data_IF_462227571249
#
_entry.id   IF_462227571249
#
_cell.length_a   1.000
_cell.length_b   1.000
_cell.length_c   1.000
_cell.angle_alpha   90.00
_cell.angle_beta   90.00
_cell.angle_gamma   90.00
#
_symmetry.space_group_name_H-M   'P 1'
#
loop_
_entity.id
_entity.type
_entity.pdbx_description
1 polymer ?
#
# COMPACT_ATOMS: atom_id res chain seq x y z
N UNK A 1 -7.38 2.03 -27.05
CA UNK A 1 -9.19 2.10 -27.45
C UNK A 1 -9.37 3.82 -26.06
N UNK A 2 -10.38 4.07 -27.02
CA UNK A 2 -10.84 5.32 -26.07
C UNK A 2 -11.40 5.03 -25.07
N UNK A 3 -11.45 5.24 -23.67
CA UNK A 3 -11.94 5.55 -22.35
C UNK A 3 -13.73 5.77 -22.25
N UNK A 4 -14.49 5.15 -21.75
CA UNK A 4 -15.99 5.64 -21.91
C UNK A 4 -16.13 5.82 -20.84
N UNK A 5 -15.67 5.00 -19.69
CA UNK A 5 -15.77 4.78 -18.11
C UNK A 5 -14.50 5.02 -17.59
N UNK A 6 -14.93 5.65 -16.37
CA UNK A 6 -13.90 5.99 -15.47
C UNK A 6 -13.76 6.17 -13.80
N UNK A 7 -13.40 5.68 -12.94
CA UNK A 7 -13.77 5.89 -11.24
C UNK A 7 -12.73 5.44 -10.31
N UNK A 8 -12.94 6.18 -9.36
CA UNK A 8 -11.98 5.99 -8.09
C UNK A 8 -12.30 5.05 -7.17
N UNK A 9 -11.63 4.35 -6.36
CA UNK A 9 -12.06 2.51 -6.17
C UNK A 9 -10.94 3.33 -4.60
N UNK A 10 -11.68 3.13 -3.49
CA UNK A 10 -11.04 2.99 -2.13
C UNK A 10 -10.79 1.56 -2.10
N UNK A 11 -9.88 1.23 -1.15
CA UNK A 11 -9.23 -0.34 -0.70
C UNK A 11 -8.76 0.17 0.86
N UNK A 12 -9.95 -0.17 1.32
CA UNK A 12 -9.74 0.32 3.28
C UNK A 12 -9.65 -1.68 3.53
N UNK A 13 -9.25 -1.26 4.70
CA UNK A 13 -9.44 -2.51 5.85
C UNK A 13 -8.15 -2.44 6.82
N UNK A 14 -8.12 -3.31 7.44
CA UNK A 14 -7.17 -3.31 8.95
C UNK A 14 -5.66 -3.50 8.47
N UNK A 15 -4.62 -3.86 8.97
CA UNK A 15 -2.87 -3.90 8.32
C UNK A 15 -3.43 -5.52 8.30
N UNK A 16 -2.25 -5.78 7.32
CA UNK A 16 -1.76 -6.94 7.04
C UNK A 16 -2.79 -8.04 6.23
N UNK A 17 -4.23 -7.46 6.38
CA UNK A 17 -5.15 -8.26 5.21
C UNK A 17 -5.18 -8.63 3.97
N UNK A 18 -3.74 -7.78 3.18
CA UNK A 18 -3.23 -7.92 1.96
C UNK A 18 -3.85 -6.79 0.73
N UNK A 19 -3.85 -5.80 1.60
CA UNK A 19 -4.67 -4.14 0.64
C UNK A 19 -3.17 -4.10 -0.44
N UNK A 20 -2.17 -3.61 -0.10
CA UNK A 20 -1.13 -3.54 -1.72
C UNK A 20 -0.74 -4.60 -2.16
N UNK A 21 -0.99 -5.85 -1.75
CA UNK A 21 -0.66 -7.20 -2.32
C UNK A 21 -2.04 -7.23 -3.26
N UNK A 22 -2.77 -6.70 -3.14
CA UNK A 22 -4.21 -6.88 -3.82
C UNK A 22 -3.94 -5.61 -4.77
N UNK A 23 -4.11 -4.59 -4.80
CA UNK A 23 -3.51 -3.30 -5.42
C UNK A 23 -2.30 -3.67 -6.91
N UNK A 24 -1.44 -4.23 -5.94
CA UNK A 24 0.06 -4.78 -7.47
C UNK A 24 -0.87 -5.92 -8.22
N UNK A 25 -1.89 -6.96 -7.72
CA UNK A 25 -2.26 -7.71 -8.83
C UNK A 25 -3.65 -7.20 -9.78
N UNK A 26 -4.54 -6.15 -9.00
CA UNK A 26 -5.16 -5.79 -9.72
C UNK A 26 -4.71 -5.03 -11.07
N UNK A 27 -3.28 -4.11 -10.94
CA UNK A 27 -2.61 -3.32 -11.79
C UNK A 27 -1.73 -4.62 -12.83
N UNK A 28 -1.10 -5.44 -11.90
CA UNK A 28 -0.40 -6.42 -12.91
C UNK A 28 1.43 -5.80 -12.51
N UNK A 29 1.50 -4.75 -11.58
CA UNK A 29 2.94 -3.90 -11.80
C UNK A 29 2.93 -4.13 -10.25
N UNK A 30 4.33 -3.79 -9.68
CA UNK A 30 4.72 -3.32 -8.44
C UNK A 30 4.37 -1.12 -7.91
N UNK A 31 3.05 -1.31 -7.38
CA UNK A 31 3.11 -0.13 -7.31
C UNK A 31 3.00 0.27 -5.96
N UNK A 32 3.07 -0.74 -5.12
CA UNK A 32 3.18 -0.86 -3.90
C UNK A 32 4.10 -1.51 -3.16
N UNK A 33 4.56 -1.41 -1.82
CA UNK A 33 5.60 -2.49 -1.22
C UNK A 33 4.68 -3.41 -0.41
N UNK A 34 4.71 -4.48 -0.15
CA UNK A 34 4.36 -5.67 0.87
C UNK A 34 5.18 -6.09 1.53
N UNK A 35 4.48 -5.87 3.15
CA UNK A 35 5.43 -7.10 3.93
C UNK A 35 4.08 -7.56 5.16
N UNK A 36 4.57 -8.25 5.43
CA UNK A 36 3.72 -9.28 6.60
C UNK A 36 3.73 -8.10 7.72
N UNK A 37 4.18 -6.94 7.81
CA UNK A 37 4.22 -5.86 8.96
C UNK A 37 3.21 -4.85 9.45
N UNK A 38 2.53 -4.25 10.03
CA UNK A 38 1.93 -2.99 10.55
C UNK A 38 2.69 -1.98 10.02
N UNK A 39 2.02 -0.89 9.36
CA UNK A 39 2.12 0.06 9.19
C UNK A 39 3.05 -0.11 8.03
N UNK A 40 3.01 -0.74 6.48
CA UNK A 40 3.79 -1.06 5.65
C UNK A 40 3.55 0.59 4.32
N UNK A 41 1.76 -0.10 4.57
CA UNK A 41 1.74 1.94 3.71
C UNK A 41 1.33 2.30 4.56
N UNK A 42 2.01 3.90 4.02
CA UNK A 42 1.81 5.27 5.20
C UNK A 42 0.94 6.07 4.31
N UNK A 43 1.39 6.36 3.32
CA UNK A 43 0.54 7.38 2.04
C UNK A 43 -0.59 6.59 1.38
N UNK A 44 -1.61 7.69 0.83
CA UNK A 44 -1.71 6.67 -0.27
C UNK A 44 -1.47 6.72 -1.37
N UNK A 45 -1.51 5.64 -2.04
CA UNK A 45 -0.93 5.18 -3.22
C UNK A 45 -2.08 5.29 -4.31
N UNK A 46 -1.97 5.97 -5.17
CA UNK A 46 -2.85 5.66 -6.61
C UNK A 46 -2.65 4.90 -7.77
N UNK A 47 -3.01 3.93 -7.92
CA UNK A 47 -2.65 2.73 -8.91
C UNK A 47 -4.02 2.72 -9.54
N UNK A 48 -3.31 2.40 -11.16
CA UNK A 48 -4.06 2.77 -12.35
C UNK A 48 -4.19 1.86 -13.15
N UNK A 49 -5.46 1.20 -13.47
CA UNK A 49 -5.61 0.24 -14.60
C UNK A 49 -6.11 0.46 -15.81
N UNK A 50 -5.99 0.16 -17.05
CA UNK A 50 -6.87 0.32 -18.30
C UNK A 50 -6.91 -1.04 -18.47
N UNK A 51 -8.26 -1.29 -18.98
CA UNK A 51 -8.84 -2.48 -19.00
C UNK A 51 -9.61 -2.53 -20.33
N UNK A 52 -9.50 -2.48 -21.68
CA UNK A 52 -10.68 -1.93 -22.57
C UNK A 52 -10.91 -0.88 -22.54
N UNK A 53 -12.40 -0.85 -22.44
CA UNK A 53 -12.66 0.74 -22.34
C UNK A 53 -13.01 1.32 -21.22
N UNK A 54 -12.21 0.84 -20.15
CA UNK A 54 -12.69 1.65 -18.43
C UNK A 54 -11.05 1.72 -17.85
N UNK A 55 -11.24 2.79 -17.43
CA UNK A 55 -9.99 2.88 -16.43
C UNK A 55 -10.37 3.02 -14.89
N UNK A 56 -10.06 2.05 -14.16
CA UNK A 56 -9.78 1.86 -12.84
C UNK A 56 -8.76 2.99 -12.28
N UNK A 57 -8.82 3.56 -11.39
CA UNK A 57 -8.13 3.80 -9.94
C UNK A 57 -8.33 3.47 -8.93
N UNK A 58 -7.52 2.93 -8.25
CA UNK A 58 -7.19 2.31 -7.03
C UNK A 58 -6.98 3.08 -6.16
N UNK A 59 -7.11 3.96 -4.95
CA UNK A 59 -6.27 3.83 -3.88
C UNK A 59 -6.12 2.93 -2.73
N UNK A 60 -5.37 2.59 -2.48
CA UNK A 60 -4.54 1.94 -1.11
C UNK A 60 -4.38 2.83 -0.76
N UNK A 61 -4.64 2.42 0.51
CA UNK A 61 -4.48 3.23 1.64
C UNK A 61 -3.61 2.83 3.06
N UNK A 62 -3.13 3.19 3.97
CA UNK A 62 -2.83 2.67 5.12
C UNK A 62 -3.88 1.75 6.24
N UNK A 63 -3.61 1.08 6.91
CA UNK A 63 -4.27 -0.34 7.47
C UNK A 63 -5.13 0.65 8.70
N UNK A 64 -6.00 1.02 8.76
CA UNK A 64 -6.83 1.04 9.99
C UNK A 64 -6.40 0.54 11.10
N UNK A 65 -5.40 1.34 12.11
CA UNK A 65 -4.99 1.30 13.34
C UNK A 65 -5.21 2.47 14.33
N UNK A 66 -5.27 2.18 15.82
CA UNK A 66 -5.24 2.90 16.64
C UNK A 66 -3.95 3.77 16.66
N UNK A 67 -4.28 4.85 16.60
CA UNK A 67 -3.18 5.96 16.32
C UNK A 67 -1.95 5.73 17.67
N UNK A 68 -0.78 6.33 17.72
CA UNK A 68 -0.10 6.58 19.22
C UNK A 68 0.92 7.30 18.84
N UNK A 69 1.38 7.90 17.58
CA UNK A 69 2.14 9.03 17.42
C UNK A 69 1.42 9.82 16.05
N UNK A 70 2.01 11.22 15.50
CA UNK A 70 1.50 12.18 14.84
C UNK A 70 2.05 11.32 13.58
N UNK A 71 2.46 10.55 13.14
CA UNK A 71 2.48 10.27 12.02
C UNK A 71 1.28 8.56 11.84
N UNK A 72 0.99 8.34 13.22
CA UNK A 72 -0.19 7.55 13.42
C UNK A 72 -1.16 8.24 13.06
N UNK A 73 -1.59 9.25 13.76
CA UNK A 73 -2.85 10.68 12.92
C UNK A 73 -3.00 10.96 11.88
N UNK A 74 -1.91 11.12 11.23
CA UNK A 74 -1.90 11.34 9.94
C UNK A 74 -2.06 10.43 9.14
N UNK A 75 -1.49 8.90 9.05
CA UNK A 75 -1.89 7.45 8.52
C UNK A 75 -4.01 7.53 8.71
N UNK A 76 -3.88 7.35 10.01
CA UNK A 76 -5.86 7.39 10.07
C UNK A 76 -6.31 8.41 9.28
N UNK A 77 -5.84 9.87 9.47
CA UNK A 77 -6.57 11.11 8.39
C UNK A 77 -6.28 10.42 7.03
N UNK A 78 -5.05 9.89 5.92
CA UNK A 78 -5.37 9.32 5.05
C UNK A 78 -6.16 7.91 4.61
N UNK A 79 -6.41 7.27 5.64
CA UNK A 79 -7.68 6.70 5.79
C UNK A 79 -9.09 7.56 5.14
N UNK A 80 -8.95 8.44 6.37
CA UNK A 80 -10.55 9.33 6.41
C UNK A 80 -11.11 9.90 5.04
N UNK A 81 -9.92 10.56 4.70
CA UNK A 81 -9.77 11.31 3.13
C UNK A 81 -10.16 10.58 1.90
N UNK A 82 -9.46 9.18 2.08
CA UNK A 82 -9.05 8.21 0.80
C UNK A 82 -10.89 7.82 0.41
N UNK A 83 -12.23 7.98 1.61
CA UNK A 83 -13.11 7.24 1.10
C UNK A 83 -13.67 8.69 0.41
N UNK A 84 -13.84 9.51 0.92
CA UNK A 84 -14.53 10.46 0.21
C UNK A 84 -14.01 10.76 -1.23
N UNK A 85 -15.15 11.09 -1.61
CA UNK A 85 -15.43 11.22 -3.35
C UNK A 85 -14.92 10.40 -3.89
N UNK A 86 -15.13 8.83 -3.90
CA UNK A 86 -15.03 7.72 -4.49
C UNK A 86 -15.99 6.79 -5.03
N UNK A 87 -16.15 6.60 -6.35
CA UNK A 87 -17.26 5.84 -7.15
C UNK A 87 -17.45 4.30 -6.56
N UNK A 88 -16.60 3.41 -5.44
CA UNK A 88 -16.88 2.33 -4.86
C UNK A 88 -15.80 2.58 -3.60
N UNK A 89 -16.28 1.24 -2.90
CA UNK A 89 -15.67 1.08 -1.73
C UNK A 89 -14.97 -0.34 -1.31
N UNK A 90 -13.71 -0.94 -1.52
CA UNK A 90 -13.56 -2.44 -1.57
C UNK A 90 -13.24 -2.56 -0.04
N UNK A 91 -14.06 -3.21 0.87
CA UNK A 91 -13.77 -3.32 2.11
C UNK A 91 -12.87 -5.17 2.11
N UNK A 92 -11.58 -4.69 2.61
CA UNK A 92 -10.57 -5.78 2.43
C UNK A 92 -10.42 -6.52 3.74
N UNK A 93 -11.19 -7.46 3.97
CA UNK A 93 -11.21 -8.71 4.93
C UNK A 93 -10.38 -9.95 4.62
N UNK A 94 -10.18 -10.58 6.19
CA UNK A 94 -9.40 -12.06 6.12
C UNK A 94 -10.70 -13.39 5.75
N UNK A 95 -10.74 -14.46 5.74
CA UNK A 95 -11.80 -15.11 5.80
C UNK A 95 -11.91 -15.88 7.20
N UNK A 96 -11.65 -14.80 8.31
CA UNK A 96 -12.66 -14.72 9.55
C UNK A 96 -13.73 -14.78 9.93
N UNK A 97 -14.69 -15.48 10.42
CA UNK A 97 -15.97 -15.03 10.41
C UNK A 97 -16.41 -14.06 11.96
N UNK A 98 -15.16 -12.95 11.99
CA UNK A 98 -14.97 -12.02 13.25
C UNK A 98 -14.88 -10.41 12.69
N UNK A 99 -15.54 -9.34 13.14
CA UNK A 99 -15.98 -8.39 12.95
C UNK A 99 -14.93 -7.73 14.21
N UNK A 100 -13.90 -7.27 13.51
CA UNK A 100 -12.90 -6.65 15.08
C UNK A 100 -13.40 -4.92 15.00
N UNK A 101 -12.94 -4.37 15.78
CA UNK A 101 -13.35 -2.91 15.80
C UNK A 101 -12.75 -2.36 14.66
N UNK A 102 -11.59 -2.22 14.16
CA UNK A 102 -11.23 -1.90 13.15
C UNK A 102 -11.89 -1.93 11.66
N UNK A 103 -12.52 -3.24 11.94
CA UNK A 103 -13.88 -3.18 10.49
C UNK A 103 -15.26 -3.18 11.24
N UNK A 104 -15.40 -3.17 12.14
CA UNK A 104 -16.88 -2.60 12.85
C UNK A 104 -16.24 -0.75 12.23
N UNK A 105 -15.45 -0.13 12.67
CA UNK A 105 -15.65 1.23 12.85
C UNK A 105 -15.39 1.89 10.69
N UNK A 106 -14.64 0.97 10.07
CA UNK A 106 -14.73 1.04 8.68
C UNK A 106 -16.29 0.89 8.23
N UNK A 107 -17.00 -0.28 8.37
CA UNK A 107 -18.25 -0.69 8.09
C UNK A 107 -19.06 0.73 8.68
N UNK A 108 -19.12 1.25 9.79
CA UNK A 108 -19.68 2.68 10.23
C UNK A 108 -19.57 3.17 9.04
N UNK A 109 -18.17 3.54 9.00
CA UNK A 109 -18.12 4.42 7.62
C UNK A 109 -18.55 4.45 6.17
N UNK A 110 -18.46 3.91 5.74
CA UNK A 110 -18.97 3.10 4.49
C UNK A 110 -20.21 2.99 4.57
N UNK A 111 -21.53 2.98 5.35
CA UNK A 111 -23.01 2.99 5.93
C UNK A 111 -22.46 4.80 5.77
N UNK A 112 -22.07 5.51 6.40
CA UNK A 112 -21.83 7.10 6.29
C UNK A 112 -22.01 7.80 5.28
N UNK A 113 -20.97 6.93 4.08
CA UNK A 113 -21.22 7.77 2.87
C UNK A 113 -22.04 7.25 1.88
N UNK A 114 -22.55 6.36 2.07
CA UNK A 114 -23.78 5.96 1.43
C UNK A 114 -23.08 5.52 -0.07
N UNK A 115 -21.70 4.79 -0.57
CA UNK A 115 -21.35 4.82 -1.63
C UNK A 115 -21.42 3.37 -1.92
N UNK A 116 -21.09 2.81 -2.94
CA UNK A 116 -21.03 1.35 -3.31
C UNK A 116 -20.07 0.56 -2.61
N UNK A 117 -20.66 -0.53 -1.81
CA UNK A 117 -19.29 -1.52 -1.20
C UNK A 117 -19.04 -2.56 -1.53
N UNK A 118 -18.03 -3.37 -1.84
CA UNK A 118 -17.85 -4.39 -2.08
C UNK A 118 -16.96 -5.73 -1.09
N UNK A 119 -17.87 -6.63 -0.63
CA UNK A 119 -17.02 -7.02 0.31
C UNK A 119 -15.90 -7.94 0.07
N UNK A 120 -14.32 -7.85 0.33
CA UNK A 120 -13.73 -8.89 -0.33
C UNK A 120 -12.99 -9.77 0.31
N UNK A 121 -12.95 -10.76 0.58
CA UNK A 121 -12.55 -11.55 0.98
C UNK A 121 -11.37 -12.10 0.76
N UNK A 122 -10.11 -11.85 1.08
CA UNK A 122 -8.68 -12.01 0.61
C UNK A 122 -8.19 -13.31 1.64
N UNK A 123 -7.16 -13.78 0.97
CA UNK A 123 -6.25 -14.73 1.64
C UNK A 123 -6.82 -16.15 1.86
N UNK A 124 -7.80 -16.49 0.63
CA UNK A 124 -8.45 -18.03 0.25
C UNK A 124 -7.66 -19.06 -0.15
N UNK A 125 -6.62 -18.38 -0.10
CA UNK A 125 -5.48 -19.63 -0.60
C UNK A 125 -5.13 -20.47 0.78
N UNK A 126 -5.11 -19.71 1.95
CA UNK A 126 -5.33 -20.35 3.31
C UNK A 126 -6.28 -20.98 3.80
N UNK A 127 -7.47 -21.05 3.30
CA UNK A 127 -8.08 -22.17 3.64
C UNK A 127 -8.23 -23.62 3.36
N UNK A 128 -8.69 -24.24 4.52
CA UNK A 128 -8.54 -25.92 4.22
C UNK A 128 -10.30 -25.98 3.15
N UNK A 129 -10.92 -25.40 3.50
CA UNK A 129 -12.33 -25.83 3.44
C UNK A 129 -13.04 -24.64 2.63
N UNK A 130 -13.84 -24.74 1.38
CA UNK A 130 -14.51 -23.25 0.81
C UNK A 130 -15.69 -22.73 1.43
N UNK A 131 -16.13 -24.34 2.48
CA UNK A 131 -17.17 -23.95 2.64
C UNK A 131 -17.20 -23.02 4.21
N UNK A 132 -16.09 -22.97 4.47
CA UNK A 132 -16.11 -21.85 5.91
C UNK A 132 -16.37 -20.10 5.34
N UNK A 133 -15.86 -19.77 4.03
CA UNK A 133 -16.42 -18.57 3.50
C UNK A 133 -17.75 -18.66 3.92
N UNK A 134 -19.12 -19.38 4.08
CA UNK A 134 -20.21 -19.29 4.03
C UNK A 134 -20.28 -18.56 5.42
N UNK A 135 -19.80 -18.72 6.40
CA UNK A 135 -19.93 -18.07 7.67
C UNK A 135 -19.61 -16.63 8.27
N UNK A 136 -18.36 -16.45 6.79
CA UNK A 136 -17.58 -14.79 6.94
C UNK A 136 -18.60 -14.03 5.98
N UNK A 137 -19.29 -14.68 5.27
CA UNK A 137 -20.54 -14.29 4.19
C UNK A 137 -21.14 -13.96 5.18
N UNK A 138 -22.13 -14.59 5.50
CA UNK A 138 -22.89 -14.41 6.87
C UNK A 138 -22.49 -13.59 7.87
N UNK A 139 -21.78 -13.11 8.60
CA UNK A 139 -21.41 -12.19 9.39
C UNK A 139 -20.88 -10.90 9.13
N UNK A 140 -20.66 -11.03 7.81
CA UNK A 140 -20.39 -9.53 7.35
C UNK A 140 -21.44 -8.75 6.56
N UNK A 141 -22.49 -9.81 6.10
CA UNK A 141 -23.58 -9.76 5.57
C UNK A 141 -24.73 -9.44 6.60
N UNK A 142 -25.06 -9.79 7.67
CA UNK A 142 -25.15 -9.02 9.26
C UNK A 142 -25.49 -7.64 9.05
N UNK A 143 -23.61 -7.24 9.36
CA UNK A 143 -23.22 -6.04 9.35
C UNK A 143 -23.41 -4.72 8.53
N UNK A 144 -23.62 -4.91 7.23
CA UNK A 144 -23.99 -4.50 6.07
C UNK A 144 -24.63 -4.72 4.86
N UNK A 145 -25.22 -4.72 3.88
CA UNK A 145 -25.79 -4.85 3.09
C UNK A 145 -24.49 -4.71 2.07
N UNK A 146 -23.56 -5.19 1.31
CA UNK A 146 -22.46 -5.16 0.44
C UNK A 146 -23.88 -5.53 -1.20
N UNK A 147 -23.03 -4.30 -2.21
CA UNK A 147 -23.33 -4.31 -3.20
C UNK A 147 -22.98 -5.82 -4.16
N UNK A 148 -21.79 -6.21 -3.30
CA UNK A 148 -20.68 -7.79 -4.13
C UNK A 148 -20.05 -8.49 -2.93
N UNK A 149 -20.31 -9.48 -2.66
CA UNK A 149 -19.06 -10.41 -1.76
C UNK A 149 -18.16 -11.14 -2.80
N UNK A 150 -16.55 -11.06 -3.02
CA UNK A 150 -15.67 -11.25 -4.30
C UNK A 150 -14.83 -12.57 -3.20
N UNK A 151 -14.50 -13.28 -3.08
CA UNK A 151 -13.47 -14.37 -2.39
C UNK A 151 -12.04 -14.00 -3.16
N UNK A 152 -11.08 -13.70 -2.98
CA UNK A 152 -10.07 -13.60 -3.48
C UNK A 152 -8.58 -14.28 -2.93
N UNK A 153 -8.12 -14.35 -3.66
CA UNK A 153 -6.58 -14.34 -3.30
C UNK A 153 -5.07 -13.62 -4.33
N UNK A 154 -5.04 -12.70 -3.29
CA UNK A 154 -4.36 -11.54 -3.98
C UNK A 154 -2.59 -11.97 -4.49
N UNK A 155 -2.44 -13.35 -3.48
CA UNK A 155 -1.05 -14.00 -4.04
C UNK A 155 -0.87 -14.61 -5.16
N UNK A 156 -2.27 -15.57 -5.05
CA UNK A 156 -2.44 -16.18 -6.35
C UNK A 156 -2.67 -15.93 -7.81
N UNK A 157 -3.68 -14.71 -7.36
CA UNK A 157 -4.41 -13.83 -8.83
C UNK A 157 -6.26 -15.02 -8.46
N UNK A 158 -6.29 -15.78 -8.03
CA UNK A 158 -7.62 -16.25 -7.97
C UNK A 158 -8.71 -15.30 -7.63
N UNK A 159 -9.45 -14.81 -8.24
CA UNK A 159 -11.08 -14.27 -8.01
C UNK A 159 -10.57 -12.66 -8.49
N UNK A 160 -8.92 -12.38 -8.83
CA UNK A 160 -8.86 -11.02 -9.02
C UNK A 160 -9.39 -10.13 -10.69
N UNK A 161 -9.84 -11.35 -11.35
CA UNK A 161 -10.52 -11.00 -13.10
C UNK A 161 -12.23 -10.89 -12.61
N UNK A 162 -12.51 -12.10 -11.53
CA UNK A 162 -13.85 -11.77 -11.11
C UNK A 162 -14.34 -10.68 -10.46
N UNK A 163 -12.92 -9.94 -9.53
CA UNK A 163 -13.18 -8.20 -8.91
C UNK A 163 -13.48 -7.42 -9.80
N UNK A 164 -12.33 -7.39 -10.44
CA UNK A 164 -12.47 -6.37 -11.86
C UNK A 164 -14.02 -6.52 -12.44
N UNK A 165 -14.09 -7.54 -12.92
CA UNK A 165 -15.90 -7.57 -13.82
C UNK A 165 -16.92 -6.99 -12.39
N UNK A 166 -16.88 -7.27 -11.52
CA UNK A 166 -17.69 -7.26 -10.63
C UNK A 166 -17.81 -5.08 -10.49
N UNK A 167 -16.31 -4.71 -10.39
CA UNK A 167 -16.14 -3.50 -10.38
C UNK A 167 -16.48 -2.51 -11.86
N UNK A 168 -16.42 -2.97 -12.74
CA UNK A 168 -16.49 -2.84 -14.20
C UNK A 168 -18.01 -1.83 -14.05
N UNK A 169 -18.52 -2.64 -13.45
CA UNK A 169 -20.57 -2.21 -13.35
C UNK A 169 -20.49 -1.33 -12.35
N UNK A 170 -19.62 -1.09 -11.80
CA UNK A 170 -19.61 0.30 -10.31
C UNK A 170 -19.16 1.98 -11.59
N UNK A 171 -18.40 1.71 -12.39
CA UNK A 171 -17.59 2.83 -13.35
C UNK A 171 -18.69 4.09 -14.09
N UNK A 172 -18.63 5.09 -13.57
CA UNK A 172 -19.68 6.39 -14.48
C UNK A 172 -18.61 5.89 -15.63
N UNK A 173 -19.89 6.56 -16.70
CA UNK A 173 -19.28 7.01 -17.77
C UNK A 173 -18.60 8.29 -17.47
N UNK A 174 -17.39 8.52 -17.82
CA UNK A 174 -16.74 9.53 -17.53
C UNK A 174 -15.37 9.71 -19.02
N UNK A 175 -14.63 10.37 -18.40
CA UNK A 175 -13.35 10.85 -19.77
C UNK A 175 -12.33 10.15 -19.02
N UNK A 176 -11.21 9.69 -19.48
CA UNK A 176 -9.63 9.14 -18.41
C UNK A 176 -9.27 10.41 -17.98
N UNK A 177 -9.28 9.61 -16.26
CA UNK A 177 -8.66 10.63 -15.97
C UNK A 177 -6.94 10.75 -15.86
N UNK A 178 -6.62 9.70 -16.18
CA UNK A 178 -4.73 9.71 -16.45
C UNK A 178 -4.70 9.14 -17.42
N UNK A 179 -3.66 9.51 -18.16
CA UNK A 179 -2.87 9.08 -19.17
C UNK A 179 -3.03 7.74 -18.92
N UNK A 180 -2.70 7.03 -20.49
CA UNK A 180 -2.59 5.77 -20.78
C UNK A 180 -1.84 4.89 -20.52
N UNK A 181 -0.15 5.73 -20.59
CA UNK A 181 0.68 4.90 -19.81
C UNK A 181 1.13 4.88 -18.55
N UNK A 182 0.24 5.28 -17.60
CA UNK A 182 0.70 5.62 -15.98
C UNK A 182 -0.30 4.85 -15.48
N UNK A 183 1.01 3.92 -14.60
CA UNK A 183 0.45 2.81 -13.92
C UNK A 183 0.03 3.57 -12.16
N UNK A 184 1.09 4.63 -11.65
CA UNK A 184 0.70 5.08 -10.64
C UNK A 184 0.99 6.60 -10.55
N UNK A 185 0.71 7.63 -9.87
CA UNK A 185 0.75 9.25 -9.49
C UNK A 185 2.16 9.13 -8.59
N UNK A 186 2.42 8.08 -8.07
CA UNK A 186 4.07 8.28 -7.18
C UNK A 186 5.45 8.39 -8.26
N UNK A 187 5.98 9.74 -7.81
CA UNK A 187 7.20 9.60 -8.50
C UNK A 187 8.23 8.54 -8.07
N UNK A 188 8.85 8.34 -9.18
CA UNK A 188 9.84 7.26 -8.96
C UNK A 188 11.05 7.27 -7.75
N UNK A 189 11.20 8.97 -7.68
CA UNK A 189 12.06 8.75 -6.59
C UNK A 189 11.52 8.84 -5.35
N UNK A 190 10.26 8.68 -4.73
CA UNK A 190 9.80 7.76 -3.78
C UNK A 190 9.39 6.70 -3.96
N UNK A 191 8.80 5.93 -5.08
CA UNK A 191 9.39 4.46 -5.26
C UNK A 191 10.58 3.57 -4.76
N UNK A 192 11.73 4.27 -5.26
CA UNK A 192 12.77 4.25 -4.69
C UNK A 192 12.95 4.10 -2.87
N UNK A 193 12.13 5.16 -2.72
CA UNK A 193 12.41 5.33 -1.48
C UNK A 193 11.65 4.07 -0.28
N UNK A 194 10.57 3.97 -0.85
CA UNK A 194 9.89 2.64 -0.34
C UNK A 194 10.00 1.36 -1.04
N UNK A 195 10.92 1.30 -1.65
CA UNK A 195 11.58 -0.36 -1.64
C UNK A 195 12.43 -0.49 -0.90
N UNK A 196 13.61 0.78 -0.28
CA UNK A 196 14.34 0.50 0.10
C UNK A 196 13.86 0.39 1.85
N UNK A 197 12.65 1.19 2.55
CA UNK A 197 11.96 1.11 3.46
C UNK A 197 11.19 -0.61 3.42
N UNK A 198 10.72 -0.89 2.48
CA UNK A 198 10.06 -2.50 2.25
C UNK A 198 11.44 -3.75 2.79
N UNK A 199 12.77 -3.25 2.16
CA UNK A 199 13.74 -4.23 2.32
C UNK A 199 13.99 -4.01 4.09
N UNK A 200 13.67 -3.21 4.54
CA UNK A 200 13.85 -2.48 6.74
C UNK A 200 12.83 -3.13 7.06
N UNK A 201 11.62 -3.08 6.39
CA UNK A 201 10.24 -3.90 7.08
C UNK A 201 11.19 -5.08 7.24
N UNK A 202 11.44 -6.39 6.00
CA UNK A 202 12.02 -7.38 5.78
C UNK A 202 12.85 -8.08 6.54
N UNK A 203 13.98 -7.12 6.79
CA UNK A 203 15.24 -8.22 7.21
C UNK A 203 15.20 -7.30 9.15
N UNK A 204 14.48 -6.25 9.58
CA UNK A 204 14.48 -6.02 10.87
C UNK A 204 13.19 -6.48 11.42
N UNK A 205 13.34 -6.24 12.70
CA UNK A 205 12.73 -7.22 13.73
C UNK A 205 12.02 -6.21 14.51
N UNK A 206 10.85 -6.63 15.28
CA UNK A 206 10.49 -5.71 16.22
C UNK A 206 9.63 -4.21 16.09
N UNK A 207 10.17 -3.18 16.78
CA UNK A 207 10.03 -1.84 16.33
C UNK A 207 10.60 -1.23 15.49
N UNK A 208 12.19 -1.80 15.56
CA UNK A 208 13.04 -1.04 14.89
C UNK A 208 12.79 -0.50 13.39
N UNK A 209 11.92 -1.16 12.33
CA UNK A 209 11.34 -0.80 11.13
C UNK A 209 10.41 0.30 11.18
N UNK A 210 9.64 0.20 12.03
CA UNK A 210 8.53 1.01 12.38
C UNK A 210 8.49 2.44 12.81
N UNK A 211 10.39 2.35 12.93
CA UNK A 211 10.65 3.84 13.50
C UNK A 211 11.42 4.42 12.36
N UNK A 212 11.87 3.69 11.08
CA UNK A 212 12.52 4.14 10.19
C UNK A 212 11.73 5.02 9.56
N UNK A 213 12.30 5.79 8.41
CA UNK A 213 12.22 6.67 7.55
C UNK A 213 13.34 6.77 6.09
N UNK A 214 13.15 6.84 5.42
CA UNK A 214 13.91 6.72 3.63
C UNK A 214 13.72 8.46 2.85
N UNK A 215 14.77 8.71 2.40
CA UNK A 215 14.75 9.82 1.96
C UNK A 215 15.67 10.18 0.72
N UNK A 216 15.42 9.85 0.01
CA UNK A 216 16.35 9.87 -1.56
C UNK A 216 17.20 11.23 -1.49
N UNK A 217 18.18 11.32 -1.62
CA UNK A 217 19.12 12.80 -1.54
C UNK A 217 19.80 12.80 -2.66
N UNK A 218 20.14 11.80 -3.28
CA UNK A 218 20.14 11.88 -4.84
C UNK A 218 19.74 11.08 -5.28
N UNK A 219 19.23 11.67 -6.93
CA UNK A 219 18.70 10.54 -7.74
C UNK A 219 18.82 11.30 -9.37
N UNK A 220 19.64 10.66 -9.79
CA UNK A 220 20.31 11.34 -11.30
C UNK A 220 20.53 10.05 -12.34
N UNK A 221 20.18 10.25 -13.58
CA UNK A 221 20.86 9.20 -14.56
C UNK A 221 22.58 10.08 -14.83
N UNK A 222 23.43 8.91 -15.13
CA UNK A 222 24.66 8.98 -15.51
C UNK A 222 24.66 8.78 -17.12
N UNK A 223 25.88 9.16 -17.45
CA UNK A 223 25.92 9.24 -19.23
C UNK A 223 26.09 7.66 -19.41
N UNK A 224 26.35 6.79 -18.26
CA UNK A 224 26.50 5.08 -18.78
C UNK A 224 25.11 4.72 -18.49
N UNK A 225 23.93 5.45 -18.68
CA UNK A 225 22.87 4.98 -18.72
C UNK A 225 22.34 4.14 -16.81
N UNK A 226 23.14 4.42 -15.90
CA UNK A 226 23.25 3.50 -14.75
C UNK A 226 22.30 4.86 -14.29
N UNK A 227 21.87 4.54 -13.58
CA UNK A 227 20.75 5.31 -12.07
C UNK A 227 21.37 5.48 -11.14
N UNK A 228 21.78 6.98 -10.61
CA UNK A 228 23.01 6.82 -9.29
C UNK A 228 21.45 7.11 -8.11
N UNK A 229 21.79 6.70 -7.08
CA UNK A 229 20.59 6.70 -5.82
C UNK A 229 21.34 7.00 -4.76
N UNK A 230 21.32 8.22 -4.10
CA UNK A 230 21.75 8.35 -2.67
C UNK A 230 20.52 8.22 -2.05
N UNK A 231 20.37 7.59 -0.97
CA UNK A 231 19.44 6.97 0.03
C UNK A 231 19.96 7.63 1.72
N UNK A 232 19.44 8.15 2.89
CA UNK A 232 19.46 8.19 3.94
C UNK A 232 18.32 7.32 4.73
N UNK A 233 18.67 6.47 5.52
CA UNK A 233 17.91 6.30 6.53
C UNK A 233 18.31 6.56 7.72
N UNK A 234 17.02 7.02 7.96
CA UNK A 234 16.67 7.30 9.63
C UNK A 234 15.97 6.28 10.81
N UNK A 235 16.44 6.25 12.01
CA UNK A 235 16.37 5.75 12.97
C UNK A 235 15.64 6.62 14.27
N UNK A 236 15.27 6.30 15.11
CA UNK A 236 15.21 7.20 16.34
C UNK A 236 16.13 7.13 17.16
N UNK A 237 16.73 6.21 17.65
CA UNK A 237 17.78 5.60 18.24
C UNK A 237 19.06 5.59 17.80
N UNK A 238 20.44 5.54 18.82
CA UNK A 238 21.87 5.24 18.06
C UNK A 238 21.89 3.71 18.41
N UNK A 239 20.79 2.87 19.31
CA UNK A 239 20.79 1.66 19.53
C UNK A 239 20.00 0.43 18.20
N UNK A 240 19.12 1.67 17.05
CA UNK A 240 18.45 1.41 16.25
C UNK A 240 19.50 1.22 15.29
N UNK A 241 20.05 2.36 14.94
CA UNK A 241 21.26 2.59 14.15
C UNK A 241 22.22 1.26 13.79
N UNK A 242 22.61 1.50 14.93
CA UNK A 242 23.72 -0.41 15.83
C UNK A 242 22.92 -1.22 14.87
N UNK A 243 21.78 -1.51 14.81
CA UNK A 243 21.42 -2.60 14.48
C UNK A 243 20.73 -2.26 13.03
N UNK A 244 20.36 -1.24 12.45
CA UNK A 244 20.27 -1.17 11.08
C UNK A 244 21.70 -1.40 10.17
N UNK A 245 22.69 -0.76 10.88
CA UNK A 245 24.31 -1.40 10.59
C UNK A 245 24.53 -2.83 10.47
N UNK A 246 24.64 -3.21 11.25
CA UNK A 246 24.80 -5.02 11.65
C UNK A 246 26.59 -4.74 11.71
N UNK A 247 26.92 -6.01 12.24
CA UNK A 247 28.49 -6.00 12.53
C UNK A 247 29.48 -6.15 11.52
N UNK A 248 29.97 -4.90 11.46
CA UNK A 248 30.42 -4.88 9.92
C UNK A 248 30.00 -4.56 8.77
N UNK A 249 28.86 -3.81 8.70
CA UNK A 249 27.81 -3.56 7.73
C UNK A 249 26.75 -4.41 7.44
N UNK A 250 26.92 -5.65 7.93
CA UNK A 250 26.34 -6.82 7.19
C UNK A 250 25.03 -6.67 6.51
N UNK A 251 23.88 -5.86 7.88
CA UNK A 251 22.88 -5.86 7.82
C UNK A 251 22.61 -4.66 6.59
N UNK A 252 23.11 -3.43 6.96
CA UNK A 252 22.85 -2.35 5.94
C UNK A 252 23.45 -2.98 4.55
N UNK A 253 24.48 -3.53 4.01
CA UNK A 253 24.87 -4.32 2.80
C UNK A 253 23.85 -5.28 2.22
N UNK A 254 23.37 -6.21 3.69
CA UNK A 254 22.05 -6.84 2.67
C UNK A 254 20.92 -6.37 2.17
N UNK A 255 20.11 -5.29 3.04
CA UNK A 255 19.31 -4.32 2.72
C UNK A 255 19.50 -3.85 1.77
N UNK A 256 20.75 -3.08 1.41
CA UNK A 256 20.85 -2.45 0.15
C UNK A 256 20.79 -3.24 -0.85
N UNK A 257 21.20 -4.33 -0.93
CA UNK A 257 21.60 -5.47 -2.22
C UNK A 257 20.30 -5.61 -2.27
N UNK A 258 19.57 -5.99 -1.40
CA UNK A 258 18.33 -6.48 -2.25
C UNK A 258 16.77 -5.19 -2.24
N UNK A 259 17.57 -3.94 -1.83
CA UNK A 259 17.07 -2.87 -2.42
C UNK A 259 17.28 -2.77 -3.53
N UNK A 260 18.49 -2.31 -4.18
CA UNK A 260 18.93 -1.91 -5.72
C UNK A 260 18.64 -3.40 -6.68
N UNK A 261 18.41 -4.37 -5.98
CA UNK A 261 17.65 -5.37 -7.24
C UNK A 261 16.87 -5.59 -7.51
N UNK A 262 15.70 -5.19 -6.79
CA UNK A 262 14.30 -4.66 -7.15
C UNK A 262 14.11 -3.03 -7.71
N UNK A 263 14.82 -2.09 -7.29
CA UNK A 263 15.10 -1.03 -7.88
C UNK A 263 15.60 -1.07 -9.49
N UNK A 264 16.49 -1.92 -9.42
CA UNK A 264 16.74 -2.09 -11.12
C UNK A 264 15.83 -2.87 -12.08
N UNK A 265 15.17 -4.32 -11.05
CA UNK A 265 13.78 -4.68 -12.13
C UNK A 265 12.60 -3.29 -12.32
N UNK A 266 12.46 -2.66 -11.31
CA UNK A 266 11.05 -1.27 -11.12
C UNK A 266 11.90 -0.42 -12.21
N UNK A 267 13.20 0.06 -12.58
CA UNK A 267 13.69 1.15 -13.71
C UNK A 267 13.88 0.31 -14.89
N UNK A 268 14.07 -0.93 -15.02
CA UNK A 268 14.84 -1.65 -16.31
C UNK A 268 16.25 -1.29 -15.98
N UNK A 269 16.71 -0.37 -15.58
CA UNK A 269 18.27 -0.12 -16.09
C UNK A 269 19.39 -0.73 -14.58
N UNK A 270 20.48 -0.42 -14.67
CA UNK A 270 21.37 -0.76 -13.65
C UNK A 270 20.94 0.50 -12.47
N UNK A 271 21.45 0.05 -11.38
CA UNK A 271 21.25 0.98 -9.85
C UNK A 271 22.63 1.25 -9.65
N UNK A 272 22.73 2.42 -9.28
CA UNK A 272 24.25 2.59 -7.86
C UNK A 272 23.85 2.71 -7.06
N UNK A 273 23.57 2.02 -5.76
CA UNK A 273 22.48 2.80 -4.65
C UNK A 273 23.84 2.96 -3.80
N UNK A 274 24.31 3.96 -2.92
CA UNK A 274 24.63 4.34 -1.72
C UNK A 274 23.41 4.65 -0.24
N UNK A 275 24.20 3.92 0.70
CA UNK A 275 23.01 4.17 1.59
C UNK A 275 23.56 4.78 3.04
N UNK A 276 23.20 5.35 3.64
CA UNK A 276 23.85 6.58 5.44
C UNK A 276 22.53 5.96 6.03
N UNK A 277 22.74 5.86 7.11
CA UNK A 277 22.36 5.76 8.32
C UNK A 277 22.44 6.64 9.65
N UNK A 278 21.23 7.57 9.55
CA UNK A 278 21.40 8.68 10.56
C UNK A 278 20.09 8.98 12.15
N UNK A 279 20.76 8.89 12.87
CA UNK A 279 19.86 9.02 14.00
C UNK A 279 19.11 10.39 13.63
N UNK A 280 17.30 10.44 13.73
CA UNK A 280 16.68 11.75 14.10
C UNK A 280 15.69 11.34 15.26
N UNK A 281 16.10 11.73 16.66
CA UNK A 281 15.29 11.40 17.47
C UNK A 281 13.69 12.16 17.54
N UNK A 282 12.68 11.24 17.88
CA UNK A 282 11.14 11.34 18.13
C UNK A 282 10.36 12.01 16.53
N UNK A 283 11.15 11.56 15.55
CA UNK A 283 10.82 11.98 14.01
C UNK A 283 9.19 11.80 13.93
N UNK A 284 8.89 10.73 14.21
CA UNK A 284 7.29 10.17 14.14
C UNK A 284 6.38 10.93 15.01
N UNK A 285 7.01 11.98 15.95
CA UNK A 285 6.37 13.23 16.72
C UNK A 285 6.31 14.54 16.35
N UNK A 286 7.32 14.70 15.35
CA UNK A 286 7.70 16.13 14.65
C UNK A 286 7.00 16.09 13.35
N UNK A 287 5.78 17.29 13.06
CA UNK A 287 5.06 17.39 11.90
C UNK A 287 6.39 18.03 10.55
N UNK A 288 7.37 18.37 11.29
CA UNK A 288 8.31 19.17 10.11
C UNK A 288 8.87 18.20 9.02
N UNK A 289 9.38 16.94 10.24
CA UNK A 289 10.82 16.01 9.80
C UNK A 289 9.27 14.51 8.98
N UNK A 290 8.07 14.82 9.50
CA UNK A 290 7.25 14.04 8.36
C UNK A 290 6.76 14.23 7.46
N UNK A 291 6.73 15.69 7.61
CA UNK A 291 6.17 16.57 6.08
C UNK A 291 7.94 16.17 4.50
N UNK A 292 8.84 16.32 5.63
CA UNK A 292 9.87 16.21 4.96
C UNK A 292 10.52 15.07 4.25
N UNK A 293 9.96 13.99 4.80
CA UNK A 293 9.96 12.52 4.42
C UNK A 293 8.62 12.14 3.42
N UNK A 294 8.08 13.21 3.30
CA UNK A 294 7.07 13.21 2.10
C UNK A 294 5.57 12.42 2.55
N UNK A 295 5.30 12.58 3.99
CA UNK A 295 3.89 12.67 4.49
C UNK A 295 3.08 13.65 4.97
N UNK A 296 2.65 14.19 3.91
CA UNK A 296 2.07 15.42 3.61
C UNK A 296 0.07 14.96 3.41
N UNK A 297 -0.86 15.99 3.97
CA UNK A 297 -2.13 16.16 4.10
C UNK A 297 -1.70 16.71 2.36
N UNK A 298 -2.49 16.02 1.66
CA UNK A 298 -2.72 17.14 -0.14
C UNK A 298 -3.54 17.97 0.24
#
# INVERSE_FOLDING_TARGET
MSIKKSGMISIIGRPNVGKSTLTNALVGEKVAIVSNKPQTTRNRICAILNRGESQFVFLDTPGLHKARTRLGDYMVNVVKESVADVDAVLLLVEPIPHIGGPEAELIRRIKELNVPAVLVINKVDTLEHKEELLEVIQTYGQAHEFTAVVPVSARTGEGVEELLDVLDGFLPQGPQLFPEDMVTDQPERQMMAEILREKLLLCLDKEIPHGTAVEITKFSERDDEVIEIDATIYCEKNSHKGIIIGKGGAMLKKVSSLARQDMERFMGTKVYLQTWVKVKENWRDNVNLIRNFGYRDE
#
